data_IF_654063911154
#
_entry.id   IF_654063911154
#
_cell.length_a   1.000
_cell.length_b   1.000
_cell.length_c   1.000
_cell.angle_alpha   90.00
_cell.angle_beta   90.00
_cell.angle_gamma   90.00
#
_symmetry.space_group_name_H-M   'P 1'
#
loop_
_entity.id
_entity.type
_entity.pdbx_description
1 polymer ?
#
# COMPACT_ATOMS: atom_id res chain seq x y z
N UNK A 1 -1.09 12.80 0.23
CA UNK A 1 -0.92 13.65 -0.68
C UNK A 1 -1.27 13.05 -2.24
N UNK A 2 -1.71 11.70 -2.90
CA UNK A 2 -2.25 11.70 -3.59
C UNK A 2 -1.31 11.66 -5.19
N UNK A 3 0.33 12.19 -4.60
CA UNK A 3 0.86 12.56 -5.46
C UNK A 3 2.36 11.78 -5.24
N UNK A 4 2.21 10.59 -4.31
CA UNK A 4 3.53 10.30 -3.64
C UNK A 4 4.75 10.75 -3.07
N UNK A 5 4.31 11.97 -2.63
CA UNK A 5 5.11 12.54 -2.01
C UNK A 5 5.51 12.25 -0.85
N UNK A 6 4.05 12.37 0.07
CA UNK A 6 3.87 12.32 1.72
C UNK A 6 4.06 10.63 2.55
N UNK A 7 4.00 9.60 1.85
CA UNK A 7 3.80 8.48 1.94
C UNK A 7 3.16 8.08 2.92
N UNK A 8 2.13 8.92 2.98
CA UNK A 8 0.99 8.40 4.36
C UNK A 8 -0.04 7.39 3.73
N UNK A 9 0.03 7.24 2.61
CA UNK A 9 -0.74 6.06 1.87
C UNK A 9 0.32 4.77 1.80
N UNK A 10 1.06 4.39 1.95
CA UNK A 10 1.94 3.30 2.15
C UNK A 10 1.38 2.33 2.87
N UNK A 11 1.54 1.07 1.90
CA UNK A 11 0.81 -0.08 2.32
C UNK A 11 2.11 -1.05 2.35
N UNK A 12 2.31 -2.35 3.40
CA UNK A 12 3.00 -3.33 3.51
C UNK A 12 2.26 -4.66 2.61
N UNK A 13 3.24 -5.46 1.62
CA UNK A 13 3.17 -6.27 1.00
C UNK A 13 4.32 -7.22 1.11
N UNK A 14 3.83 -8.43 0.61
CA UNK A 14 5.34 -9.32 0.09
C UNK A 14 6.57 -8.64 -0.56
N UNK A 15 6.27 -7.71 -1.59
CA UNK A 15 7.01 -7.99 -2.12
C UNK A 15 8.25 -5.83 -1.61
N UNK A 16 7.50 -6.01 -0.53
CA UNK A 16 7.72 -4.78 0.27
C UNK A 16 7.05 -3.34 0.32
N UNK A 17 7.12 -2.37 0.26
CA UNK A 17 6.46 -1.50 0.57
C UNK A 17 5.72 -1.03 -0.48
N UNK A 18 4.24 -0.82 -1.05
CA UNK A 18 3.80 -0.17 -2.03
C UNK A 18 2.93 1.51 -1.42
N UNK A 19 3.13 2.32 -2.89
CA UNK A 19 2.23 3.16 -2.45
C UNK A 19 1.10 3.41 -2.98
N UNK A 20 -0.40 3.21 -2.36
CA UNK A 20 -1.60 3.33 -2.82
C UNK A 20 -1.98 4.58 -4.37
N UNK A 21 -1.12 5.79 -3.99
CA UNK A 21 -1.55 6.81 -4.90
C UNK A 21 -0.32 6.71 -6.30
N UNK A 22 0.50 5.79 -6.48
CA UNK A 22 1.05 5.37 -7.12
C UNK A 22 1.23 3.87 -8.02
N UNK A 23 1.14 2.90 -6.64
CA UNK A 23 1.30 1.50 -7.06
C UNK A 23 -0.22 1.01 -6.71
N UNK A 24 -1.05 1.47 -6.29
CA UNK A 24 -2.69 0.90 -6.20
C UNK A 24 -3.81 2.05 -7.11
N UNK A 25 -5.12 2.22 -6.59
CA UNK A 25 -5.77 1.59 -5.28
C UNK A 25 -6.20 0.52 -5.21
N UNK A 26 -6.42 -0.38 -6.32
CA UNK A 26 -6.89 -1.78 -6.05
C UNK A 26 -4.81 -2.48 -6.14
N UNK A 27 -5.36 -3.42 -5.29
CA UNK A 27 -4.33 -4.56 -5.13
C UNK A 27 -4.95 -5.93 -4.67
N UNK A 28 -3.97 -7.36 -4.93
CA UNK A 28 -4.56 -8.59 -4.74
C UNK A 28 -4.31 -8.46 -3.35
N UNK A 29 -5.57 -9.62 -2.85
CA UNK A 29 -5.73 -9.92 -1.48
C UNK A 29 -4.55 -10.06 -1.07
N UNK A 30 -3.66 -11.59 -1.85
CA UNK A 30 -2.46 -12.01 -1.27
C UNK A 30 -1.40 -11.72 -1.71
N UNK A 31 -1.42 -10.63 -1.98
CA UNK A 31 0.14 -9.33 -2.05
C UNK A 31 0.08 -8.92 -1.28
N UNK A 32 -0.91 -8.27 -0.17
CA UNK A 32 -1.25 -7.07 1.10
C UNK A 32 -0.94 -7.99 1.83
N UNK A 33 0.18 -7.55 3.24
CA UNK A 33 -0.02 -8.07 4.43
C UNK A 33 -1.21 -7.43 5.44
N UNK A 34 -2.24 -8.50 5.12
CA UNK A 34 -3.11 -7.49 6.01
C UNK A 34 -3.47 -7.47 7.71
N UNK A 35 -2.86 -8.28 7.69
CA UNK A 35 -2.62 -8.07 9.71
C UNK A 35 -1.82 -6.54 10.13
N UNK A 36 -0.67 -6.24 9.17
CA UNK A 36 -0.15 -4.60 9.45
C UNK A 36 -0.89 -3.97 8.84
N UNK A 37 -1.70 -3.87 7.83
CA UNK A 37 -3.13 -2.88 7.50
C UNK A 37 -4.54 -3.00 8.51
N UNK A 38 -4.32 -2.58 9.95
CA UNK A 38 -5.23 -2.29 10.64
C UNK A 38 -6.86 -1.61 9.79
N UNK A 39 -7.43 -2.57 9.55
CA UNK A 39 -9.09 -2.20 8.99
C UNK A 39 -9.32 -1.61 10.55
#
# INVERSE_FOLDING_TARGET
CGVGACYGCSIPTKQGVKRVCLDGPVFNLDEVLLEEVRL
#
